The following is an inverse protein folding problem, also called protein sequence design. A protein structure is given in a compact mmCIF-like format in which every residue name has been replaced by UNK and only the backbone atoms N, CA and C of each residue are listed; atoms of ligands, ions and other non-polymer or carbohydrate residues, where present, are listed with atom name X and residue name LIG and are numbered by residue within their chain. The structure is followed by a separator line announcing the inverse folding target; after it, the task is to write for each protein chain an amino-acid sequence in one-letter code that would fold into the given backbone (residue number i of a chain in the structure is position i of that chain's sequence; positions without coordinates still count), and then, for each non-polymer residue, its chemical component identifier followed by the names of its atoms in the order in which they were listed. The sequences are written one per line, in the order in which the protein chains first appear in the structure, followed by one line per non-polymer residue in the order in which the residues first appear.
data_IF_881386388986
#
_entry.id   IF_881386388986
#
_cell.length_a   1.000
_cell.length_b   1.000
_cell.length_c   1.000
_cell.angle_alpha   90.00
_cell.angle_beta   90.00
_cell.angle_gamma   90.00
#
_symmetry.space_group_name_H-M   'P 1'
#
loop_
_entity.id
_entity.type
_entity.pdbx_description
1 polymer ?
#
# COMPACT_ATOMS: atom_id res chain seq x y z
N UNK A 1 59.59 -25.07 -24.71
CA UNK A 1 59.03 -25.14 -23.44
C UNK A 1 57.84 -25.88 -23.17
N UNK A 2 57.92 -27.24 -23.23
CA UNK A 2 56.95 -28.16 -23.20
C UNK A 2 56.62 -28.26 -21.79
N UNK A 3 55.12 -27.86 -21.33
CA UNK A 3 54.70 -27.69 -20.20
C UNK A 3 54.26 -29.42 -19.47
N UNK A 4 54.74 -29.11 -18.10
CA UNK A 4 54.80 -30.25 -18.03
C UNK A 4 53.25 -30.37 -17.34
N UNK A 5 53.35 -32.16 -17.15
CA UNK A 5 51.62 -32.82 -16.96
C UNK A 5 51.15 -32.47 -15.48
N UNK A 6 51.88 -31.69 -14.41
CA UNK A 6 51.84 -31.08 -13.31
C UNK A 6 50.64 -29.52 -13.54
N UNK A 7 51.70 -28.93 -14.57
CA UNK A 7 51.78 -27.36 -14.56
C UNK A 7 50.15 -27.56 -15.70
N UNK A 8 49.79 -28.29 -16.31
CA UNK A 8 48.71 -28.78 -17.28
C UNK A 8 47.24 -29.08 -16.59
N UNK A 9 47.77 -30.01 -15.39
CA UNK A 9 46.62 -29.98 -14.34
C UNK A 9 46.06 -28.80 -13.56
N UNK A 10 47.37 -28.63 -13.45
CA UNK A 10 46.80 -27.13 -12.52
C UNK A 10 46.46 -25.95 -12.62
N UNK A 11 46.61 -25.68 -14.35
CA UNK A 11 46.18 -24.78 -15.51
C UNK A 11 44.13 -24.97 -15.32
N UNK A 12 43.82 -26.24 -15.77
CA UNK A 12 42.52 -26.98 -15.74
C UNK A 12 41.69 -26.44 -14.26
N UNK A 13 42.37 -26.87 -13.26
CA UNK A 13 41.47 -26.78 -11.71
C UNK A 13 41.62 -25.26 -11.15
N UNK A 14 42.36 -24.43 -11.87
CA UNK A 14 42.24 -22.90 -11.88
C UNK A 14 41.13 -22.02 -12.61
N UNK A 15 41.10 -22.92 -13.89
CA UNK A 15 40.02 -22.14 -14.82
C UNK A 15 38.57 -22.80 -14.30
N UNK A 16 38.65 -23.73 -13.81
CA UNK A 16 37.60 -24.60 -12.88
C UNK A 16 36.60 -23.59 -12.07
N UNK A 17 38.03 -23.50 -10.70
CA UNK A 17 37.56 -22.36 -9.70
C UNK A 17 37.14 -21.59 -10.22
N UNK A 18 37.57 -20.54 -11.31
CA UNK A 18 37.16 -18.99 -11.87
C UNK A 18 35.91 -19.17 -12.42
N UNK A 19 35.84 -20.04 -13.08
CA UNK A 19 33.87 -20.30 -13.58
C UNK A 19 33.01 -20.62 -12.74
N UNK A 20 33.51 -21.73 -11.46
CA UNK A 20 33.00 -21.76 -10.54
C UNK A 20 32.46 -20.45 -9.84
N UNK A 21 33.21 -19.44 -9.32
CA UNK A 21 33.09 -18.62 -8.91
C UNK A 21 32.40 -17.45 -9.74
N UNK A 22 32.14 -17.39 -10.57
CA UNK A 22 31.85 -16.82 -11.72
C UNK A 22 30.29 -17.17 -11.68
N UNK A 23 30.28 -18.61 -11.86
CA UNK A 23 29.10 -18.99 -11.71
C UNK A 23 28.24 -19.20 -10.01
N UNK A 24 28.95 -19.32 -8.97
CA UNK A 24 28.07 -18.51 -8.21
C UNK A 24 27.86 -16.92 -7.78
N UNK A 25 28.01 -16.40 -8.33
CA UNK A 25 28.23 -15.39 -8.20
C UNK A 25 26.83 -14.32 -8.98
N UNK A 26 26.96 -14.67 -10.16
CA UNK A 26 25.33 -15.02 -11.00
C UNK A 26 24.18 -15.50 -10.71
N UNK A 27 24.60 -16.77 -10.33
CA UNK A 27 23.28 -17.46 -9.34
C UNK A 27 23.07 -16.79 -8.14
N UNK A 28 24.03 -16.26 -7.31
CA UNK A 28 23.55 -15.32 -6.26
C UNK A 28 22.54 -13.64 -6.49
N UNK A 29 23.46 -13.24 -7.71
CA UNK A 29 23.00 -11.92 -8.06
C UNK A 29 21.71 -12.46 -8.70
N UNK A 30 21.15 -13.28 -9.16
CA UNK A 30 19.54 -13.63 -9.66
C UNK A 30 18.57 -14.22 -8.10
N UNK A 31 18.80 -14.29 -7.43
CA UNK A 31 18.25 -14.59 -6.50
C UNK A 31 17.38 -13.52 -5.43
N UNK A 32 18.11 -12.29 -5.54
CA UNK A 32 17.34 -10.99 -5.09
C UNK A 32 16.72 -10.25 -6.39
N UNK A 33 16.84 -10.94 -7.32
CA UNK A 33 15.18 -10.47 -8.31
C UNK A 33 14.31 -11.64 -8.20
N UNK A 34 13.94 -12.16 -7.58
CA UNK A 34 12.39 -12.80 -6.72
C UNK A 34 11.26 -11.70 -7.18
N UNK A 35 10.52 -11.88 -7.66
CA UNK A 35 10.09 -10.54 -7.97
C UNK A 35 9.38 -10.15 -7.01
N UNK A 36 9.72 -8.97 -6.66
CA UNK A 36 9.69 -7.67 -5.40
C UNK A 36 8.04 -7.74 -5.68
N UNK A 37 7.39 -8.76 -5.00
CA UNK A 37 5.94 -7.92 -5.17
C UNK A 37 5.51 -6.51 -4.65
N UNK A 38 5.04 -5.91 -5.83
CA UNK A 38 4.61 -4.72 -5.65
C UNK A 38 3.72 -4.28 -4.96
N UNK A 39 3.30 -3.57 -4.09
CA UNK A 39 2.39 -3.13 -2.97
C UNK A 39 1.27 -2.79 -3.97
N UNK A 40 0.23 -2.83 -4.09
CA UNK A 40 -1.27 -2.60 -4.59
C UNK A 40 -1.51 -1.38 -4.01
N UNK A 41 -1.73 -0.14 -4.03
CA UNK A 41 -2.88 0.81 -4.11
C UNK A 41 -3.53 0.57 -2.32
N UNK A 42 -3.31 0.58 -1.56
CA UNK A 42 -4.54 0.39 -0.12
C UNK A 42 -4.52 1.45 0.31
N UNK A 43 -5.92 1.82 0.87
CA UNK A 43 -6.18 2.51 1.67
C UNK A 43 -7.48 2.86 2.71
N UNK A 44 -7.26 3.48 3.96
CA UNK A 44 -7.83 3.29 5.41
C UNK A 44 -8.43 5.09 5.91
N UNK A 45 -9.48 5.63 5.56
CA UNK A 45 -9.90 6.78 6.16
C UNK A 45 -9.91 6.95 8.25
N UNK A 46 -8.93 7.39 8.26
CA UNK A 46 -8.90 7.20 9.82
C UNK A 46 -9.79 8.07 10.18
N UNK A 47 -10.44 9.05 9.53
CA UNK A 47 -10.93 10.19 10.29
C UNK A 47 -11.72 10.85 8.93
N UNK A 48 -12.94 10.66 8.95
CA UNK A 48 -13.75 11.16 8.14
C UNK A 48 -14.05 12.60 8.18
N UNK A 49 -13.97 13.52 7.32
CA UNK A 49 -14.00 15.40 6.89
C UNK A 49 -15.14 15.59 7.12
N UNK A 50 -15.72 16.73 7.96
CA UNK A 50 -17.46 17.30 7.87
C UNK A 50 -17.33 18.59 7.91
N UNK A 51 -17.82 18.28 6.56
CA UNK A 51 -17.71 19.57 5.88
C UNK A 51 -18.54 21.12 7.11
N UNK A 52 -19.58 21.09 7.70
CA UNK A 52 -20.14 21.74 8.78
C UNK A 52 -18.93 22.30 9.51
N UNK A 53 -17.95 21.67 9.82
CA UNK A 53 -16.83 21.50 10.93
C UNK A 53 -15.58 22.56 10.51
N UNK A 54 -15.52 22.15 9.03
CA UNK A 54 -14.67 22.30 8.14
C UNK A 54 -13.43 21.45 8.96
N UNK A 55 -13.16 20.07 9.57
CA UNK A 55 -12.66 19.14 9.72
C UNK A 55 -12.04 18.84 8.46
N UNK A 56 -10.94 18.28 8.58
CA UNK A 56 -10.12 18.15 7.64
C UNK A 56 -10.21 16.43 7.54
N UNK A 57 -10.51 15.04 6.52
CA UNK A 57 -10.42 13.53 6.70
C UNK A 57 -8.68 13.74 6.96
N UNK A 58 -8.73 12.28 7.16
CA UNK A 58 -7.32 11.88 7.29
C UNK A 58 -7.41 10.28 7.24
N UNK A 59 -6.43 10.42 5.78
CA UNK A 59 -6.50 8.55 5.49
C UNK A 59 -4.83 8.18 5.14
N UNK A 60 -4.67 6.99 5.40
CA UNK A 60 -3.63 6.44 5.60
C UNK A 60 -3.64 5.48 4.05
N UNK A 61 -2.00 5.77 3.46
CA UNK A 61 -1.97 4.73 2.19
C UNK A 61 -0.94 4.07 2.28
N UNK A 62 -1.00 2.38 1.57
CA UNK A 62 -0.08 1.66 1.44
C UNK A 62 0.16 1.69 0.08
N UNK A 63 1.64 2.13 -0.71
CA UNK A 63 2.28 2.06 -1.89
C UNK A 63 3.24 1.85 -1.89
N UNK A 64 3.81 1.40 -3.04
CA UNK A 64 5.65 1.08 -3.56
C UNK A 64 5.74 1.93 -4.06
N UNK A 65 6.96 3.25 -3.72
CA UNK A 65 7.49 4.30 -4.52
C UNK A 65 8.99 3.91 -4.21
N UNK A 66 9.30 3.62 -5.69
CA UNK A 66 10.79 3.19 -6.31
C UNK A 66 11.05 1.29 -5.60
N UNK A 67 10.50 0.77 -5.86
CA UNK A 67 10.64 -0.61 -4.97
C UNK A 67 10.47 -0.43 -3.63
N UNK A 68 10.26 0.46 -2.76
CA UNK A 68 9.79 0.62 -1.29
C UNK A 68 8.40 0.87 -0.92
N UNK A 69 8.04 -0.12 -0.23
CA UNK A 69 6.82 -0.30 0.30
C UNK A 69 6.60 1.18 1.31
N UNK A 70 6.10 1.67 1.67
CA UNK A 70 5.21 2.79 2.43
C UNK A 70 4.04 2.81 3.16
N UNK A 71 4.45 2.95 4.48
CA UNK A 71 3.02 3.51 5.02
C UNK A 71 3.00 5.17 5.08
N UNK A 72 1.73 5.78 4.35
CA UNK A 72 1.58 7.47 4.37
C UNK A 72 0.41 7.89 5.13
N UNK A 73 1.00 8.93 5.76
CA UNK A 73 -0.20 9.81 6.54
C UNK A 73 -0.45 10.76 5.84
N UNK A 74 -1.95 11.51 5.05
CA UNK A 74 -2.26 12.03 4.39
C UNK A 74 -3.55 12.91 5.49
N UNK A 75 -3.11 14.13 5.34
CA UNK A 75 -4.26 15.41 5.44
C UNK A 75 -5.14 15.07 4.05
N UNK A 76 -6.13 15.08 3.79
CA UNK A 76 -6.93 15.81 2.66
C UNK A 76 -7.19 17.07 2.92
N UNK A 77 -6.59 18.69 2.35
CA UNK A 77 -7.32 19.50 2.37
C UNK A 77 -8.45 19.54 1.07
N UNK A 78 -9.74 19.55 1.46
CA UNK A 78 -10.76 19.66 1.19
C UNK A 78 -11.10 21.31 0.47
N UNK A 79 -10.83 22.45 1.09
CA UNK A 79 -10.21 23.70 1.06
C UNK A 79 -9.93 24.07 -0.65
N UNK A 80 -8.61 22.91 -0.85
CA UNK A 80 -7.91 23.25 -1.98
C UNK A 80 -7.48 22.12 -2.82
N UNK A 81 -8.94 22.26 -3.36
CA UNK A 81 -9.15 21.33 -4.46
C UNK A 81 -8.47 19.36 -3.84
N UNK A 82 -8.95 18.78 -2.98
CA UNK A 82 -8.90 17.84 -2.03
C UNK A 82 -7.08 17.04 -2.00
N UNK A 83 -6.28 18.64 -1.95
CA UNK A 83 -4.74 18.43 -1.96
C UNK A 83 -4.27 17.70 -1.01
N UNK A 84 -3.69 16.49 -1.13
CA UNK A 84 -3.37 15.45 -0.08
C UNK A 84 -1.66 16.07 0.47
N UNK A 85 -1.97 16.61 1.54
CA UNK A 85 -0.97 16.98 1.92
C UNK A 85 -0.10 15.62 2.85
N UNK A 86 1.02 15.04 2.67
CA UNK A 86 1.56 14.11 3.78
C UNK A 86 1.80 15.01 4.90
N UNK A 87 1.47 13.98 6.28
CA UNK A 87 1.61 14.55 7.27
C UNK A 87 3.12 13.98 7.76
N UNK A 88 2.93 12.19 7.36
CA UNK A 88 3.73 11.43 7.86
C UNK A 88 4.66 10.01 6.87
N UNK A 89 5.33 9.81 6.40
CA UNK A 89 5.60 8.28 5.80
C UNK A 89 6.57 7.49 6.95
N UNK A 90 6.28 6.66 6.96
CA UNK A 90 7.50 5.15 7.29
C UNK A 90 7.58 4.19 5.98
N UNK A 91 8.58 3.56 6.10
CA UNK A 91 8.90 2.66 5.20
C UNK A 91 8.40 1.17 6.05
N UNK A 92 8.32 -0.02 5.36
CA UNK A 92 7.80 -1.27 6.26
C UNK A 92 8.46 -1.91 5.07
N UNK A 93 8.08 -3.88 5.76
CA UNK A 93 8.76 -4.95 4.92
C UNK A 93 7.72 -5.25 5.47
N UNK A 94 7.30 -6.09 3.70
CA UNK A 94 6.26 -6.79 3.25
C UNK A 94 5.50 -6.31 3.01
N UNK A 95 3.81 -6.62 2.55
CA UNK A 95 2.55 -6.25 2.01
C UNK A 95 1.81 -6.20 2.65
N UNK A 96 0.99 -4.76 2.68
CA UNK A 96 -0.64 -4.98 3.03
C UNK A 96 -1.07 -5.48 2.64
N UNK A 97 -2.41 -6.18 2.91
CA UNK A 97 -3.16 -6.80 2.62
C UNK A 97 -4.63 -5.97 2.77
N UNK A 98 -4.60 -5.77 4.39
CA UNK A 98 -5.82 -5.39 4.92
C UNK A 98 -5.66 -4.33 5.64
N UNK A 99 -6.50 -3.20 6.24
CA UNK A 99 -6.37 -2.36 6.70
C UNK A 99 -8.38 -2.76 7.95
N UNK A 100 -7.86 -2.53 9.21
CA UNK A 100 -9.09 -2.20 9.85
C UNK A 100 -9.06 -0.69 11.02
N UNK A 101 -9.88 -0.18 11.32
CA UNK A 101 -9.79 0.80 12.46
C UNK A 101 -10.05 0.10 13.71
N UNK A 102 -9.21 0.98 14.96
CA UNK A 102 -9.48 0.04 16.57
C UNK A 102 -11.08 0.82 16.84
N UNK A 103 -11.74 0.22 17.67
CA UNK A 103 -13.09 0.45 18.02
C UNK A 103 -13.16 1.94 18.48
N UNK A 104 -11.87 2.45 19.49
CA UNK A 104 -11.89 3.69 19.78
C UNK A 104 -11.14 4.92 18.99
N UNK A 105 -11.17 4.58 17.38
CA UNK A 105 -10.42 5.45 16.50
C UNK A 105 -9.39 6.53 16.74
N UNK A 106 -8.46 5.85 17.46
CA UNK A 106 -7.12 6.29 18.41
C UNK A 106 -5.79 5.51 17.57
N UNK A 107 -6.44 4.63 17.11
CA UNK A 107 -5.54 3.23 16.29
C UNK A 107 -5.77 2.89 15.25
N UNK A 108 -4.83 2.20 14.48
CA UNK A 108 -5.31 1.47 13.36
C UNK A 108 -4.69 0.16 13.27
N UNK A 109 -5.30 -1.17 12.69
CA UNK A 109 -4.78 -2.41 12.24
C UNK A 109 -4.01 -2.39 11.08
N UNK A 110 -2.73 -3.05 10.72
CA UNK A 110 -2.90 -2.72 9.40
C UNK A 110 -1.85 -5.09 9.46
N UNK A 111 -2.89 -5.29 8.73
CA UNK A 111 -2.35 -6.87 8.20
C UNK A 111 -0.94 -6.62 6.89
N UNK A 112 0.23 -7.04 7.50
CA UNK A 112 1.25 -6.75 6.62
C UNK A 112 1.79 -8.57 6.69
N UNK A 113 1.87 -9.01 5.37
CA UNK A 113 2.00 -10.47 4.99
C UNK A 113 1.01 -11.31 6.19
N UNK A 114 -0.10 -11.23 6.59
CA UNK A 114 -0.66 -12.32 7.60
C UNK A 114 -0.79 -11.84 8.61
N UNK A 115 -0.24 -11.04 9.35
CA UNK A 115 0.59 -10.45 10.50
C UNK A 115 -0.54 -9.38 10.54
N UNK A 116 -1.08 -8.93 11.76
CA UNK A 116 -1.55 -7.73 12.03
C UNK A 116 -0.99 -6.86 13.27
N UNK A 117 -0.64 -6.09 12.53
CA UNK A 117 0.17 -5.26 13.75
C UNK A 117 -0.66 -3.85 13.70
N UNK A 118 -0.60 -3.13 15.10
CA UNK A 118 -1.39 -1.97 15.83
C UNK A 118 -0.12 -0.66 15.55
N UNK A 119 -0.70 0.28 14.87
CA UNK A 119 -0.34 1.35 14.80
C UNK A 119 -1.23 2.51 15.36
N UNK A 120 -0.47 3.66 15.49
CA UNK A 120 -1.00 4.87 16.11
C UNK A 120 -0.63 6.07 15.18
N UNK A 121 -1.39 7.55 15.12
CA UNK A 121 -1.76 8.35 13.83
C UNK A 121 -0.22 8.67 13.46
N UNK A 122 1.00 8.56 14.61
CA UNK A 122 2.32 8.80 14.40
C UNK A 122 3.12 7.81 13.73
N UNK A 123 2.19 6.76 13.17
CA UNK A 123 3.31 5.67 12.26
C UNK A 123 3.75 4.95 13.16
N UNK A 124 3.31 4.81 14.78
CA UNK A 124 4.43 4.08 15.69
C UNK A 124 3.85 2.77 15.88
N UNK A 125 4.49 1.44 15.33
CA UNK A 125 3.69 0.62 16.09
C UNK A 125 3.65 0.36 17.61
N UNK A 126 2.36 0.18 18.33
CA UNK A 126 1.98 -0.20 19.34
C UNK A 126 2.06 -1.58 20.04
N UNK A 127 2.51 -2.33 21.29
CA UNK A 127 2.67 -3.59 21.43
C UNK A 127 0.92 -4.05 21.65
N UNK A 128 0.63 -5.03 20.92
CA UNK A 128 -0.52 -6.08 21.16
C UNK A 128 -1.25 -6.29 22.28
N UNK A 129 -0.25 -5.97 23.74
CA UNK A 129 -0.69 -6.30 24.74
C UNK A 129 -1.99 -6.02 25.35
N UNK A 130 -2.70 -4.75 24.98
CA UNK A 130 -3.79 -4.39 25.33
C UNK A 130 -5.15 -4.81 24.82
N UNK A 131 -5.95 -4.68 25.04
CA UNK A 131 -7.58 -5.21 24.48
C UNK A 131 -8.13 -4.75 23.68
N UNK A 132 -7.27 -4.22 22.46
CA UNK A 132 -7.72 -3.48 21.32
C UNK A 132 -8.51 -4.62 20.02
N UNK A 133 -9.55 -3.96 20.15
CA UNK A 133 -10.43 -4.98 19.07
C UNK A 133 -10.48 -4.29 17.74
N UNK A 134 -10.81 -4.96 16.68
CA UNK A 134 -11.23 -4.15 15.36
C UNK A 134 -12.15 -4.37 14.88
N UNK A 135 -12.48 -2.87 14.49
CA UNK A 135 -14.02 -2.84 13.80
C UNK A 135 -13.57 -2.87 12.30
N UNK A 136 -15.05 -2.99 11.13
CA UNK A 136 -14.96 -3.78 10.11
C UNK A 136 -14.09 -1.98 9.50
N UNK A 137 -13.61 -2.58 8.35
CA UNK A 137 -13.01 -1.40 7.69
C UNK A 137 -14.36 -0.33 6.90
N UNK A 138 -13.79 0.98 6.69
CA UNK A 138 -14.79 1.82 6.26
C UNK A 138 -15.12 1.56 4.73
N UNK A 139 -14.83 1.01 4.46
CA UNK A 139 -14.96 0.44 2.67
C UNK A 139 -16.16 -0.13 2.58
N UNK A 140 -16.90 0.68 1.22
CA UNK A 140 -18.22 0.77 0.97
C UNK A 140 -18.51 -0.50 -0.04
N UNK A 141 -19.33 -0.98 0.20
CA UNK A 141 -19.60 -2.00 -1.04
C UNK A 141 -20.40 -1.59 -2.46
N UNK A 142 -19.84 -1.68 -3.28
CA UNK A 142 -20.00 -1.63 -4.70
C UNK A 142 -20.46 -2.46 -5.70
N UNK A 143 -21.15 -1.79 -6.56
CA UNK A 143 -21.08 -2.63 -7.68
C UNK A 143 -20.60 -2.27 -9.25
N UNK A 144 -20.16 -2.86 -10.53
CA UNK A 144 -19.34 -2.29 -10.92
C UNK A 144 -20.26 -1.97 -12.61
N UNK A 145 -20.96 -0.82 -13.16
CA UNK A 145 -21.57 -1.29 -14.54
C UNK A 145 -20.88 -0.83 -15.29
N UNK A 146 -20.73 -0.87 -16.40
CA UNK A 146 -19.92 -0.20 -17.93
C UNK A 146 -19.31 1.16 -17.50
N UNK A 147 -20.02 1.72 -17.00
CA UNK A 147 -19.63 3.21 -17.35
C UNK A 147 -19.47 4.03 -15.49
N UNK A 148 -20.00 3.02 -14.43
CA UNK A 148 -20.05 3.87 -13.42
C UNK A 148 -20.09 2.89 -12.01
N UNK A 149 -19.63 3.25 -11.06
CA UNK A 149 -20.14 2.36 -9.89
C UNK A 149 -20.87 2.76 -9.21
N UNK A 150 -21.83 1.81 -8.41
CA UNK A 150 -22.87 2.05 -7.72
C UNK A 150 -22.62 1.32 -6.03
N UNK A 151 -22.41 2.47 -5.23
CA UNK A 151 -21.94 2.61 -4.21
C UNK A 151 -23.54 2.47 -3.38
N UNK A 152 -23.97 1.13 -1.93
CA UNK A 152 -25.16 0.78 -1.52
C UNK A 152 -25.95 1.82 -1.38
N UNK A 153 -25.64 3.28 -1.22
CA UNK A 153 -26.53 4.38 -0.81
C UNK A 153 -27.42 4.40 -2.61
N UNK A 154 -27.15 3.69 -3.93
CA UNK A 154 -27.61 4.12 -4.71
C UNK A 154 -27.01 5.04 -5.69
N UNK A 155 -25.91 5.51 -5.10
CA UNK A 155 -24.58 6.72 -5.90
C UNK A 155 -24.39 6.02 -7.04
N UNK A 156 -24.17 7.07 -7.64
CA UNK A 156 -23.81 6.13 -8.92
C UNK A 156 -21.62 7.51 -9.08
N UNK A 157 -21.31 6.98 -9.19
CA UNK A 157 -19.37 7.22 -9.33
C UNK A 157 -19.19 7.38 -11.08
N UNK A 158 -18.94 8.05 -11.58
CA UNK A 158 -18.81 7.76 -13.15
C UNK A 158 -17.13 7.05 -13.15
N UNK A 159 -17.36 6.11 -13.72
CA UNK A 159 -15.71 5.51 -13.78
C UNK A 159 -14.96 6.21 -15.45
N UNK A 160 -14.10 6.87 -15.14
CA UNK A 160 -13.24 7.52 -15.93
C UNK A 160 -12.21 5.92 -16.95
N UNK A 161 -12.53 4.96 -17.08
CA UNK A 161 -12.05 3.46 -17.95
C UNK A 161 -11.46 3.19 -16.69
N UNK A 162 -10.98 3.50 -15.19
CA UNK A 162 -10.31 2.70 -14.73
C UNK A 162 -11.11 2.29 -13.63
N UNK A 163 -11.36 0.63 -12.90
CA UNK A 163 -12.20 -0.03 -12.12
C UNK A 163 -11.61 -0.01 -10.65
N UNK A 164 -12.33 0.80 -9.90
CA UNK A 164 -12.30 1.15 -8.51
C UNK A 164 -11.85 -0.77 -7.78
N UNK A 165 -11.08 -0.61 -7.08
CA UNK A 165 -10.81 -1.66 -6.05
C UNK A 165 -11.48 -1.94 -4.89
N UNK A 166 -11.15 -0.12 -4.13
CA UNK A 166 -11.87 0.20 -3.32
C UNK A 166 -12.97 1.90 -2.79
N UNK A 167 -13.62 1.87 -2.51
CA UNK A 167 -13.92 3.21 -2.32
C UNK A 167 -14.52 3.15 -1.10
N UNK A 168 -14.15 4.42 -0.59
CA UNK A 168 -14.16 5.07 0.87
C UNK A 168 -14.89 6.18 1.31
N UNK A 169 -16.17 6.64 1.85
CA UNK A 169 -16.27 7.43 2.21
C UNK A 169 -15.51 8.55 2.76
N UNK A 170 -15.11 9.69 2.26
CA UNK A 170 -13.96 10.70 2.74
C UNK A 170 -14.37 11.93 3.66
N UNK A 171 -15.71 12.34 2.76
CA UNK A 171 -16.46 13.35 4.05
C UNK A 171 -17.71 13.47 3.61
N UNK A 172 -18.54 13.43 4.35
CA UNK A 172 -20.20 13.30 4.60
C UNK A 172 -20.66 14.42 3.80
N UNK A 173 -22.09 14.34 2.94
CA UNK A 173 -22.30 13.53 2.51
C UNK A 173 -22.02 12.56 1.11
N UNK A 174 -21.08 13.62 0.36
CA UNK A 174 -20.98 13.10 -1.14
C UNK A 174 -19.70 13.37 -1.75
N UNK A 175 -18.23 13.64 -0.83
CA UNK A 175 -17.40 12.99 -0.74
C UNK A 175 -16.40 11.74 -0.72
N UNK A 176 -15.95 10.81 -1.55
CA UNK A 176 -15.56 9.66 -1.67
C UNK A 176 -14.27 9.28 -1.70
N UNK A 177 -13.19 8.88 -1.35
CA UNK A 177 -12.42 8.28 -1.76
C UNK A 177 -11.87 7.01 -2.75
N UNK A 178 -11.59 7.12 -3.71
CA UNK A 178 -11.78 6.35 -4.69
C UNK A 178 -10.26 5.84 -4.68
N UNK A 179 -10.30 4.23 -4.73
CA UNK A 179 -8.91 3.34 -4.64
C UNK A 179 -8.55 2.69 -6.15
N UNK A 180 -7.41 2.99 -6.74
CA UNK A 180 -7.29 1.94 -7.94
C UNK A 180 -5.98 1.44 -7.84
N UNK A 181 -6.28 0.17 -8.79
CA UNK A 181 -4.63 -0.57 -8.37
C UNK A 181 -3.16 0.28 -7.81
N UNK A 182 -3.16 1.04 -8.85
CA UNK A 182 -1.96 1.99 -8.70
C UNK A 182 -1.93 3.56 -8.32
N UNK A 183 -3.07 4.50 -7.68
CA UNK A 183 -3.45 5.76 -6.97
C UNK A 183 -5.02 5.92 -6.56
N UNK A 184 -5.02 6.98 -5.94
CA UNK A 184 -6.22 7.33 -5.87
C UNK A 184 -6.67 8.91 -6.09
N UNK A 185 -8.06 8.43 -5.89
CA UNK A 185 -8.82 9.89 -6.93
C UNK A 185 -9.76 10.27 -6.04
N UNK A 186 -10.25 11.27 -4.91
CA UNK A 186 -11.40 12.42 -4.78
C UNK A 186 -12.54 12.30 -6.11
N UNK A 187 -13.56 11.51 -5.43
CA UNK A 187 -14.69 11.60 -5.90
C UNK A 187 -16.06 12.64 -5.76
N UNK A 188 -16.35 13.12 -6.02
CA UNK A 188 -17.44 14.44 -5.56
C UNK A 188 -18.88 14.03 -6.35
N UNK A 189 -20.28 13.78 -5.73
CA UNK A 189 -21.22 13.78 -6.47
C UNK A 189 -22.16 15.28 -5.98
N UNK A 190 -21.64 15.77 -7.48
CA UNK A 190 -22.62 17.15 -7.34
C UNK A 190 -23.79 16.80 -7.70
N UNK A 191 -24.14 16.90 -6.13
CA UNK A 191 -26.43 16.71 -5.73
C UNK A 191 -26.84 17.62 -6.74
N UNK A 192 -28.04 16.83 -7.48
CA UNK A 192 -28.72 17.72 -8.57
C UNK A 192 -29.78 18.28 -8.08
#
# INVERSE_FOLDING_TARGET
MTETLKEKRLRYILILLFISITVIGLLWDRDDNEQKATQETKALVLVQGVEETGKQPLVILANSIDEINRLTLFEVQTEDDYYFKSIQSMRYTGLVKEYSLDKQDRFFWTNIEDTWRLFDYNLTEIPTSDLHSMEESSTLSFTLHDTYALVENGIRLPLDKKVPVEIHLLESPNTYLVVYENEVEVGILKGN
#
